data_IF_160881285858
#
_entry.id   IF_160881285858
#
_cell.length_a   1.000
_cell.length_b   1.000
_cell.length_c   1.000
_cell.angle_alpha   90.00
_cell.angle_beta   90.00
_cell.angle_gamma   90.00
#
_symmetry.space_group_name_H-M   'P 1'
#
loop_
_entity.id
_entity.type
_entity.pdbx_description
1 polymer ?
#
# COMPACT_ATOMS: atom_id res chain seq x y z
N UNK A 1 -43.87 -91.28 20.26
CA UNK A 1 -43.21 -92.11 18.92
C UNK A 1 -42.56 -90.99 18.04
N UNK A 2 -41.70 -90.87 17.31
CA UNK A 2 -40.09 -91.51 17.56
C UNK A 2 -39.49 -90.63 17.07
N UNK A 3 -38.10 -90.53 17.63
CA UNK A 3 -37.08 -90.75 17.50
C UNK A 3 -36.24 -90.57 16.55
N UNK A 4 -34.97 -90.67 17.13
CA UNK A 4 -33.81 -90.52 15.80
C UNK A 4 -33.40 -90.12 14.61
N UNK A 5 -31.87 -88.61 15.03
CA UNK A 5 -30.83 -89.48 14.62
C UNK A 5 -29.75 -88.15 14.22
N UNK A 6 -28.69 -88.38 14.52
CA UNK A 6 -27.52 -87.92 15.29
C UNK A 6 -26.97 -87.12 13.50
N UNK A 7 -24.83 -87.25 13.91
CA UNK A 7 -24.62 -85.43 14.18
C UNK A 7 -23.65 -85.37 12.65
N UNK A 8 -23.17 -83.77 13.00
CA UNK A 8 -22.35 -83.70 11.94
C UNK A 8 -21.58 -82.44 12.05
N UNK A 9 -20.40 -82.27 13.16
CA UNK A 9 -19.04 -82.08 12.26
C UNK A 9 -18.83 -80.90 11.62
N UNK A 10 -18.06 -79.94 12.55
CA UNK A 10 -16.71 -79.19 11.88
C UNK A 10 -17.51 -78.09 11.50
N UNK A 11 -16.38 -76.78 12.28
CA UNK A 11 -15.31 -75.82 12.49
C UNK A 11 -15.95 -74.63 11.86
N UNK A 12 -15.75 -73.36 12.43
CA UNK A 12 -15.95 -72.25 11.96
C UNK A 12 -15.04 -71.69 10.57
N UNK A 13 -15.44 -71.34 9.34
CA UNK A 13 -14.49 -70.28 8.74
C UNK A 13 -15.02 -68.75 8.63
N UNK A 14 -13.89 -68.21 8.79
CA UNK A 14 -13.54 -66.72 8.29
C UNK A 14 -14.87 -65.76 7.91
N UNK A 15 -15.03 -65.07 9.38
CA UNK A 15 -15.02 -63.88 9.73
C UNK A 15 -14.45 -62.67 8.35
N UNK A 16 -14.19 -62.94 7.70
CA UNK A 16 -13.59 -61.87 6.38
C UNK A 16 -14.81 -61.15 5.41
N UNK A 17 -15.37 -60.21 5.90
CA UNK A 17 -16.49 -59.49 5.28
C UNK A 17 -16.59 -57.98 5.52
N UNK A 18 -15.76 -57.25 5.60
CA UNK A 18 -16.13 -56.12 6.48
C UNK A 18 -14.92 -54.73 6.40
N UNK A 19 -14.35 -55.03 5.25
CA UNK A 19 -13.36 -53.61 4.83
C UNK A 19 -13.21 -53.67 3.71
N UNK A 20 -14.58 -53.36 2.92
CA UNK A 20 -14.18 -52.80 1.41
C UNK A 20 -15.40 -51.69 1.76
N UNK A 21 -15.78 -51.19 2.72
CA UNK A 21 -16.92 -49.80 3.27
C UNK A 21 -15.73 -48.71 3.59
N UNK A 22 -14.80 -48.53 4.38
CA UNK A 22 -14.35 -47.46 4.96
C UNK A 22 -12.78 -47.00 3.71
N UNK A 23 -12.82 -48.03 3.01
CA UNK A 23 -11.92 -47.28 1.92
C UNK A 23 -12.33 -46.23 1.29
N UNK A 24 -13.41 -46.50 0.55
CA UNK A 24 -14.74 -45.54 -0.13
C UNK A 24 -14.53 -44.34 0.38
N UNK A 25 -14.50 -44.00 1.40
CA UNK A 25 -14.69 -42.87 2.33
C UNK A 25 -13.20 -41.91 2.44
N UNK A 26 -12.60 -43.29 2.35
CA UNK A 26 -11.19 -42.19 2.66
C UNK A 26 -10.45 -41.65 1.46
N UNK A 27 -11.03 -42.33 0.51
CA UNK A 27 -10.77 -41.91 -0.96
C UNK A 27 -11.97 -40.51 -1.43
N UNK A 28 -12.94 -40.47 -0.43
CA UNK A 28 -13.75 -39.39 -1.50
C UNK A 28 -13.42 -38.24 -1.07
N UNK A 29 -12.78 -37.78 0.20
CA UNK A 29 -12.16 -36.68 1.20
C UNK A 29 -10.57 -36.28 0.51
N UNK A 30 -10.05 -36.67 -0.45
CA UNK A 30 -9.12 -36.49 -1.22
C UNK A 30 -9.37 -35.58 -2.40
N UNK A 31 -10.49 -34.76 -3.18
CA UNK A 31 -10.55 -34.50 -4.19
C UNK A 31 -11.47 -33.06 -3.76
N UNK A 32 -11.48 -32.59 -2.67
CA UNK A 32 -11.46 -31.09 -2.51
C UNK A 32 -10.62 -29.89 -3.65
N UNK A 33 -11.32 -29.45 -4.89
CA UNK A 33 -10.50 -28.37 -4.92
C UNK A 33 -10.55 -27.12 -4.10
N UNK A 34 -9.21 -27.38 -3.58
CA UNK A 34 -9.03 -26.04 -2.78
C UNK A 34 -8.64 -24.91 -3.40
N UNK A 35 -10.06 -24.09 -3.95
CA UNK A 35 -10.58 -23.13 -4.50
C UNK A 35 -10.42 -22.33 -3.59
N UNK A 36 -9.06 -22.42 -3.13
CA UNK A 36 -8.58 -20.97 -2.61
C UNK A 36 -9.08 -19.73 -4.06
N UNK A 37 -10.35 -19.29 -3.56
CA UNK A 37 -10.64 -17.97 -3.75
C UNK A 37 -9.48 -17.25 -3.14
N UNK A 38 -8.16 -16.89 -3.87
CA UNK A 38 -8.19 -16.11 -2.84
C UNK A 38 -9.27 -14.65 -2.96
N UNK A 39 -9.39 -14.16 -1.97
CA UNK A 39 -9.96 -13.35 -1.31
C UNK A 39 -9.66 -12.12 -2.07
N UNK A 40 -10.10 -11.66 -3.10
CA UNK A 40 -9.36 -10.52 -4.26
C UNK A 40 -9.59 -9.16 -3.92
N UNK A 41 -8.69 -8.67 -3.86
CA UNK A 41 -7.88 -8.22 -3.87
C UNK A 41 -9.05 -6.45 -3.66
N UNK A 42 -9.65 -6.06 -3.14
CA UNK A 42 -10.92 -5.07 -3.15
C UNK A 42 -10.11 -3.66 -3.20
N UNK A 43 -9.26 -3.06 -2.79
CA UNK A 43 -8.69 -2.12 -3.00
C UNK A 43 -8.27 -1.62 -4.77
N UNK A 44 -8.08 -0.36 -4.77
CA UNK A 44 -8.49 0.42 -6.09
C UNK A 44 -6.51 0.22 -6.43
N UNK A 45 -6.46 -0.18 -7.76
CA UNK A 45 -5.73 -0.70 -8.52
C UNK A 45 -5.18 0.82 -9.24
N UNK A 46 -4.13 1.17 -8.63
CA UNK A 46 -3.22 2.50 -9.32
C UNK A 46 -1.87 1.86 -10.01
N UNK A 47 -1.95 2.27 -12.04
CA UNK A 47 -1.17 1.57 -12.19
C UNK A 47 -0.76 2.19 -12.52
N UNK A 48 0.92 2.14 -12.36
CA UNK A 48 2.16 3.07 -12.65
C UNK A 48 3.08 2.97 -13.46
N UNK A 49 3.96 3.90 -14.46
CA UNK A 49 5.14 2.82 -15.14
C UNK A 49 6.17 2.81 -13.78
N UNK A 50 7.21 1.32 -13.85
CA UNK A 50 8.04 0.97 -13.29
C UNK A 50 8.85 1.98 -12.26
N UNK A 51 9.18 3.20 -13.03
CA UNK A 51 9.98 4.03 -12.71
C UNK A 51 9.49 5.12 -11.33
N UNK A 52 8.06 5.29 -11.96
CA UNK A 52 6.99 6.49 -11.33
C UNK A 52 6.31 5.55 -9.77
N UNK A 53 6.33 4.17 -10.36
CA UNK A 53 6.18 3.70 -8.56
C UNK A 53 6.95 3.49 -7.37
N UNK A 54 8.29 3.06 -8.17
CA UNK A 54 9.57 3.01 -7.49
C UNK A 54 9.44 4.49 -6.78
N UNK A 55 9.48 5.57 -7.55
CA UNK A 55 9.50 6.95 -6.31
C UNK A 55 8.67 7.03 -5.76
N UNK A 56 7.42 6.62 -6.15
CA UNK A 56 6.19 6.96 -4.77
C UNK A 56 6.59 5.91 -3.69
N UNK A 57 7.09 4.85 -3.80
CA UNK A 57 6.95 3.66 -2.77
C UNK A 57 8.34 4.58 -2.28
N UNK A 58 9.53 5.02 -3.13
CA UNK A 58 10.78 5.81 -2.00
C UNK A 58 9.89 7.15 -1.06
N UNK A 59 9.37 7.82 -1.92
CA UNK A 59 8.45 9.06 -0.75
C UNK A 59 7.76 8.30 0.32
N UNK A 60 7.34 6.77 0.03
CA UNK A 60 6.16 6.27 1.11
C UNK A 60 7.48 5.71 2.26
N UNK A 61 7.91 5.48 1.86
CA UNK A 61 9.49 5.15 2.55
C UNK A 61 10.46 6.36 3.61
N UNK A 62 10.30 7.50 2.95
CA UNK A 62 10.72 8.91 3.35
C UNK A 62 9.44 9.19 4.44
N UNK A 63 8.18 8.47 4.22
CA UNK A 63 7.62 9.67 5.63
C UNK A 63 7.66 8.69 6.40
N UNK A 64 7.62 7.31 6.30
CA UNK A 64 7.64 6.19 7.41
C UNK A 64 8.86 6.48 8.33
N UNK A 65 10.21 6.97 7.65
CA UNK A 65 11.06 7.07 8.43
C UNK A 65 11.03 8.41 9.12
N UNK A 66 10.26 9.61 8.57
CA UNK A 66 9.84 11.05 9.31
C UNK A 66 8.94 10.32 10.95
N UNK A 67 7.66 9.79 10.37
CA UNK A 67 6.79 9.44 11.56
C UNK A 67 7.48 8.79 12.61
N UNK A 68 8.49 8.14 12.45
CA UNK A 68 9.39 7.08 13.85
C UNK A 68 10.45 8.08 14.13
N UNK A 69 10.63 8.85 13.58
CA UNK A 69 12.03 9.97 14.20
C UNK A 69 11.00 11.14 15.06
N UNK A 70 10.35 11.68 14.09
CA UNK A 70 9.14 12.06 14.91
C UNK A 70 8.98 12.00 16.49
N UNK A 71 7.98 10.75 16.07
CA UNK A 71 7.79 9.88 17.47
C UNK A 71 8.84 9.68 18.36
N UNK A 72 10.06 9.57 17.69
CA UNK A 72 11.39 9.30 18.98
C UNK A 72 11.72 11.10 20.05
N UNK A 73 11.65 11.86 19.10
CA UNK A 73 11.86 13.27 19.18
C UNK A 73 10.73 13.95 20.09
N UNK A 74 9.80 13.36 19.93
CA UNK A 74 8.96 14.05 20.47
C UNK A 74 8.64 13.13 22.01
N UNK A 75 9.21 11.95 22.41
CA UNK A 75 9.08 11.33 23.28
C UNK A 75 10.33 11.79 24.15
N UNK A 76 11.12 12.25 23.51
CA UNK A 76 12.27 13.02 23.85
C UNK A 76 11.75 14.66 24.59
N UNK A 77 11.16 15.01 24.32
CA UNK A 77 10.33 16.52 24.44
C UNK A 77 11.35 17.17 23.26
N UNK A 78 12.24 16.95 22.45
CA UNK A 78 12.86 17.77 21.45
C UNK A 78 12.62 18.03 20.07
N UNK A 79 11.29 19.11 20.55
CA UNK A 79 10.53 20.15 19.47
C UNK A 79 11.45 20.66 18.67
N UNK A 80 12.71 20.79 18.68
CA UNK A 80 13.49 21.79 17.65
C UNK A 80 14.29 20.06 17.14
N UNK A 81 14.38 19.14 16.96
CA UNK A 81 14.33 18.33 16.36
C UNK A 81 13.19 17.74 15.15
N UNK A 82 11.94 18.32 15.88
CA UNK A 82 10.44 17.60 15.17
C UNK A 82 10.88 18.78 14.00
N UNK A 83 11.13 20.02 14.32
CA UNK A 83 11.20 21.10 13.39
C UNK A 83 11.79 20.82 12.20
N UNK A 84 13.48 20.38 12.87
CA UNK A 84 14.25 19.63 11.60
C UNK A 84 13.67 19.11 10.75
N UNK A 85 13.03 18.01 11.24
CA UNK A 85 12.81 17.03 10.36
C UNK A 85 11.97 17.06 9.49
N UNK A 86 10.78 17.84 9.74
CA UNK A 86 9.76 19.11 9.18
C UNK A 86 10.64 19.28 7.38
N UNK A 87 11.30 19.90 7.97
CA UNK A 87 12.45 20.78 6.67
C UNK A 87 13.07 19.75 6.19
N UNK A 88 13.49 18.91 6.29
CA UNK A 88 13.99 17.89 5.26
C UNK A 88 13.01 17.63 4.39
N UNK A 89 11.34 17.13 4.41
CA UNK A 89 10.61 16.87 3.90
C UNK A 89 10.47 17.13 2.51
N UNK A 90 10.84 16.71 1.45
CA UNK A 90 10.81 16.91 0.11
C UNK A 90 9.42 16.45 -0.85
N UNK A 91 9.14 16.78 -1.58
CA UNK A 91 9.21 18.21 -2.39
C UNK A 91 8.55 19.33 -1.33
N UNK A 92 8.74 20.84 -1.80
CA UNK A 92 8.19 21.50 -1.01
C UNK A 92 6.52 21.67 -1.00
N UNK A 93 6.03 21.96 -0.06
CA UNK A 93 4.25 21.87 -0.17
C UNK A 93 3.52 22.64 -1.15
N UNK A 94 3.99 23.43 -1.96
CA UNK A 94 3.85 24.43 -3.46
C UNK A 94 3.57 23.45 -4.37
N UNK A 95 4.68 22.30 -4.48
CA UNK A 95 4.56 21.54 -5.28
C UNK A 95 3.29 20.32 -5.23
N UNK A 96 3.19 19.66 -4.14
CA UNK A 96 2.45 18.70 -3.37
C UNK A 96 0.94 19.71 -3.82
N UNK A 97 0.65 20.61 -3.60
CA UNK A 97 -0.55 21.45 -4.21
C UNK A 97 -0.92 21.53 -5.31
N UNK A 98 0.23 21.68 -6.67
CA UNK A 98 0.15 21.89 -7.73
C UNK A 98 -0.12 20.84 -8.38
N UNK A 99 0.14 19.43 -7.61
CA UNK A 99 0.11 18.10 -7.88
C UNK A 99 -1.35 17.53 -7.15
N UNK A 100 -1.89 18.02 -6.32
CA UNK A 100 -3.35 17.91 -5.83
C UNK A 100 -4.46 18.56 -6.81
N UNK A 101 -4.12 19.80 -7.14
CA UNK A 101 -4.88 20.49 -7.82
C UNK A 101 -4.95 19.72 -9.36
N UNK A 102 -6.76 20.28 -9.58
CA UNK A 102 -7.14 19.80 -10.79
C UNK A 102 -6.89 21.17 -11.89
N UNK A 103 -6.50 22.18 -11.59
CA UNK A 103 -5.70 23.07 -12.41
C UNK A 103 -5.03 22.90 -13.39
N UNK A 104 -5.26 23.48 -14.40
CA UNK A 104 -4.02 23.33 -15.46
C UNK A 104 -2.54 23.48 -14.95
N UNK A 105 -1.57 23.23 -15.79
CA UNK A 105 -0.34 23.50 -15.07
C UNK A 105 0.01 24.72 -15.13
N UNK A 106 0.49 25.61 -14.51
CA UNK A 106 1.13 26.80 -15.36
C UNK A 106 1.78 26.57 -16.28
N UNK A 107 1.81 27.44 -17.25
CA UNK A 107 2.69 27.47 -18.21
C UNK A 107 4.10 27.75 -17.77
N UNK A 108 5.24 27.02 -17.92
CA UNK A 108 6.08 27.75 -17.47
C UNK A 108 6.19 28.86 -18.85
N UNK A 109 6.09 30.10 -17.63
CA UNK A 109 6.56 31.37 -17.81
C UNK A 109 7.94 31.08 -17.87
N UNK A 110 8.62 31.81 -19.07
CA UNK A 110 9.80 31.55 -19.80
C UNK A 110 10.74 31.75 -18.84
N UNK A 111 11.05 30.89 -18.31
CA UNK A 111 12.20 30.97 -16.70
C UNK A 111 13.63 32.01 -17.18
N UNK A 112 13.78 32.92 -16.84
CA UNK A 112 15.17 33.42 -16.56
C UNK A 112 16.13 32.29 -15.97
N UNK A 113 17.20 31.67 -16.85
CA UNK A 113 18.36 31.10 -16.60
C UNK A 113 18.51 30.65 -15.24
N UNK A 114 18.20 30.19 -14.51
CA UNK A 114 18.70 29.97 -13.00
C UNK A 114 17.86 29.15 -11.97
N UNK A 115 17.76 27.48 -12.02
CA UNK A 115 17.99 26.64 -11.05
C UNK A 115 16.91 25.24 -12.05
N UNK A 116 17.52 24.83 -12.52
CA UNK A 116 17.87 23.55 -12.76
C UNK A 116 18.61 22.46 -11.78
N UNK A 117 17.83 21.96 -10.74
CA UNK A 117 18.37 20.50 -10.30
C UNK A 117 17.76 19.72 -10.30
N UNK A 118 18.13 18.57 -11.01
CA UNK A 118 17.71 17.47 -11.52
C UNK A 118 16.73 16.85 -12.56
N UNK A 119 17.16 17.03 -13.63
CA UNK A 119 17.10 16.55 -15.25
C UNK A 119 18.20 15.72 -16.09
N UNK A 120 17.72 14.60 -15.61
CA UNK A 120 18.14 13.51 -16.59
C UNK A 120 18.37 14.14 -17.99
N UNK A 121 19.03 13.47 -18.83
CA UNK A 121 19.55 14.06 -20.48
C UNK A 121 18.41 13.79 -21.15
N UNK A 122 17.38 14.84 -21.80
CA UNK A 122 16.55 14.34 -22.59
C UNK A 122 15.41 15.55 -22.77
N UNK A 123 15.30 16.54 -23.81
CA UNK A 123 14.30 17.20 -24.46
C UNK A 123 14.32 18.41 -24.54
N UNK A 124 14.82 19.05 -25.54
CA UNK A 124 14.72 20.10 -26.51
C UNK A 124 13.16 20.49 -26.46
N UNK A 125 12.50 21.72 -27.04
CA UNK A 125 11.39 22.07 -26.76
C UNK A 125 10.59 21.20 -28.19
N UNK A 126 9.13 20.50 -27.87
CA UNK A 126 8.64 19.85 -28.92
C UNK A 126 8.46 19.00 -29.25
N UNK A 127 7.66 17.90 -28.26
CA UNK A 127 7.72 16.24 -28.27
C UNK A 127 8.19 15.56 -27.62
N UNK A 128 9.00 16.55 -26.27
CA UNK A 128 9.00 15.45 -25.67
C UNK A 128 8.39 14.61 -24.55
N UNK A 129 9.09 13.73 -23.90
CA UNK A 129 8.01 12.85 -23.13
C UNK A 129 7.81 13.54 -22.08
N UNK A 130 6.19 12.92 -21.52
CA UNK A 130 5.62 13.55 -20.41
C UNK A 130 6.62 13.45 -19.17
N UNK A 131 6.72 14.59 -18.06
CA UNK A 131 7.53 14.29 -16.95
C UNK A 131 7.18 13.74 -16.02
N UNK A 132 8.41 13.18 -14.96
CA UNK A 132 7.50 12.34 -14.32
C UNK A 132 6.27 12.91 -13.36
N UNK A 133 6.08 14.05 -13.32
CA UNK A 133 5.37 15.19 -12.56
C UNK A 133 3.96 15.11 -12.98
N UNK A 134 3.97 15.19 -14.28
CA UNK A 134 2.74 15.17 -15.53
C UNK A 134 2.10 13.86 -15.38
N UNK A 135 3.24 12.59 -15.73
CA UNK A 135 2.85 11.38 -15.61
C UNK A 135 2.26 10.74 -14.21
N UNK A 136 2.34 11.27 -12.91
CA UNK A 136 1.90 11.35 -11.54
C UNK A 136 0.50 12.04 -11.42
N UNK A 137 0.46 13.13 -11.99
CA UNK A 137 -0.60 14.08 -12.20
C UNK A 137 -1.54 13.11 -12.94
N UNK A 138 -0.92 13.16 -14.09
CA UNK A 138 -2.21 12.03 -14.72
C UNK A 138 -3.25 10.76 -14.36
N UNK A 139 -1.70 9.76 -13.50
CA UNK A 139 -2.05 8.54 -13.53
C UNK A 139 -2.66 8.34 -12.11
N UNK A 140 -2.87 9.48 -11.19
CA UNK A 140 -2.85 9.07 -9.59
C UNK A 140 -4.22 9.63 -9.95
N UNK A 141 -5.24 8.93 -8.78
CA UNK A 141 -6.79 9.23 -8.41
C UNK A 141 -6.94 10.22 -7.93
N UNK A 142 -7.80 11.51 -8.62
CA UNK A 142 -7.28 12.74 -7.25
C UNK A 142 -7.40 12.81 -5.89
N UNK A 143 -8.47 11.45 -5.31
CA UNK A 143 -8.56 11.34 -3.43
C UNK A 143 -6.98 10.91 -3.48
N UNK A 144 -6.26 9.81 -4.35
CA UNK A 144 -5.56 9.13 -3.53
C UNK A 144 -4.07 11.14 -3.83
N UNK A 145 -4.45 11.77 -4.79
CA UNK A 145 -3.64 13.06 -5.01
C UNK A 145 -3.56 13.92 -3.85
N UNK A 146 -5.00 14.34 -3.00
CA UNK A 146 -5.75 15.25 -2.05
C UNK A 146 -5.45 14.30 -0.89
N UNK A 147 -5.23 12.87 -0.76
CA UNK A 147 -4.67 12.12 0.55
C UNK A 147 -2.92 12.20 0.74
N UNK A 148 -2.41 12.06 -0.19
CA UNK A 148 -0.82 12.82 -0.30
C UNK A 148 -0.51 14.26 -0.30
N UNK A 149 -1.48 14.75 -0.12
CA UNK A 149 -1.28 16.47 0.50
C UNK A 149 -1.65 16.76 1.10
N UNK A 150 -2.78 16.02 2.22
CA UNK A 150 -3.14 16.00 3.65
C UNK A 150 -2.39 15.98 4.36
N UNK A 151 -1.45 14.40 4.20
CA UNK A 151 -0.49 14.18 5.13
C UNK A 151 0.97 15.32 5.10
N UNK A 152 1.39 15.77 3.75
CA UNK A 152 2.33 16.87 3.84
C UNK A 152 1.41 18.24 4.29
N UNK A 153 0.77 18.16 4.65
CA UNK A 153 0.19 19.86 5.49
C UNK A 153 -0.18 19.47 6.75
N UNK A 154 -0.23 18.25 7.25
CA UNK A 154 -0.35 17.81 8.42
C UNK A 154 1.17 17.80 8.86
N UNK A 155 2.00 17.42 7.97
CA UNK A 155 3.72 17.04 8.11
C UNK A 155 4.51 18.92 8.41
N UNK A 156 3.83 19.69 7.61
CA UNK A 156 4.27 20.87 8.06
C UNK A 156 3.60 21.52 9.05
N UNK A 157 2.47 21.32 9.73
CA UNK A 157 1.57 21.57 10.55
C UNK A 157 2.67 21.58 12.02
N UNK A 158 2.89 20.25 11.77
CA UNK A 158 4.20 19.46 13.02
C UNK A 158 4.73 20.13 13.32
N UNK A 159 5.71 20.61 12.29
CA UNK A 159 7.02 21.04 12.15
C UNK A 159 6.68 23.04 12.65
N UNK A 160 5.79 23.47 12.70
CA UNK A 160 5.44 24.80 12.78
C UNK A 160 5.37 24.79 14.22
N UNK A 161 4.19 23.69 14.58
CA UNK A 161 3.58 23.78 16.04
C UNK A 161 4.60 23.39 17.45
N UNK A 162 5.56 22.26 16.63
CA UNK A 162 6.52 22.14 17.22
C UNK A 162 7.45 23.36 18.57
N UNK A 163 7.83 23.91 17.76
CA UNK A 163 8.40 25.17 18.16
C UNK A 163 8.03 26.24 18.99
N UNK A 164 6.63 26.39 18.40
CA UNK A 164 5.41 27.71 18.37
C UNK A 164 4.47 27.68 19.81
N UNK A 165 4.66 25.50 19.98
CA UNK A 165 3.80 25.58 21.28
C UNK A 165 4.72 24.79 22.15
N UNK A 166 5.92 23.80 21.88
CA UNK A 166 6.16 23.51 22.51
C UNK A 166 5.90 22.27 23.62
N UNK A 167 4.74 21.67 23.45
CA UNK A 167 3.96 20.70 23.93
C UNK A 167 4.40 19.64 22.79
N UNK A 168 4.87 18.00 23.16
CA UNK A 168 4.88 16.83 23.08
C UNK A 168 3.75 15.75 22.84
N UNK A 169 3.16 16.39 23.33
CA UNK A 169 1.90 15.42 23.74
C UNK A 169 0.31 16.10 22.56
N UNK A 170 0.55 17.49 22.20
CA UNK A 170 0.30 17.91 20.88
C UNK A 170 0.72 16.81 19.68
N UNK A 171 2.59 17.58 19.54
CA UNK A 171 3.11 16.63 18.89
C UNK A 171 2.49 15.22 18.46
N UNK A 172 2.41 14.35 19.11
CA UNK A 172 2.09 13.40 19.38
C UNK A 172 0.74 12.78 18.78
N UNK A 173 0.01 13.46 19.30
CA UNK A 173 -1.32 13.95 18.51
C UNK A 173 -1.39 14.19 16.67
N UNK A 174 -0.92 14.93 16.32
CA UNK A 174 -0.51 15.41 15.39
C UNK A 174 -0.19 13.85 14.66
N UNK A 175 1.14 13.83 14.94
CA UNK A 175 1.66 12.36 13.91
C UNK A 175 0.47 11.23 14.24
N UNK A 176 -0.10 10.71 15.21
CA UNK A 176 -1.11 10.23 14.98
C UNK A 176 -2.32 10.23 13.68
N UNK A 177 -2.32 11.76 13.38
CA UNK A 177 -3.40 12.25 12.62
C UNK A 177 -2.65 11.95 11.05
N UNK A 178 -0.97 12.41 10.92
CA UNK A 178 -0.24 11.45 9.76
C UNK A 178 -0.66 10.13 9.71
N UNK A 179 -0.61 9.51 10.72
CA UNK A 179 -0.25 8.01 10.26
C UNK A 179 -1.63 7.56 9.70
N UNK A 180 -2.96 8.17 10.09
CA UNK A 180 -4.31 7.68 9.78
C UNK A 180 -4.73 8.25 8.33
N UNK A 181 -3.86 9.17 7.91
CA UNK A 181 -3.83 8.55 5.90
C UNK A 181 -2.49 7.58 5.74
N UNK A 182 -1.61 6.97 6.05
CA UNK A 182 -1.32 6.40 6.06
C UNK A 182 -2.29 4.79 5.87
N UNK A 183 -2.80 5.03 6.64
CA UNK A 183 -4.19 3.99 6.83
C UNK A 183 -4.94 3.94 5.31
N UNK A 184 -5.41 4.99 6.21
CA UNK A 184 -6.69 5.09 4.54
C UNK A 184 -5.98 5.07 3.34
N UNK A 185 -5.02 5.55 2.87
CA UNK A 185 -4.50 5.17 1.61
C UNK A 185 -4.08 3.38 1.60
N UNK A 186 -3.83 3.14 2.66
CA UNK A 186 -3.24 1.50 2.10
C UNK A 186 -4.58 0.82 1.90
N UNK A 187 -5.55 1.05 2.72
CA UNK A 187 -7.18 0.28 2.32
C UNK A 187 -7.52 0.73 1.63
N UNK A 188 -7.72 2.11 1.09
CA UNK A 188 -8.52 2.24 -0.63
C UNK A 188 -7.41 2.01 -1.82
N UNK A 189 -6.28 1.41 -1.81
CA UNK A 189 -5.16 1.54 -2.96
C UNK A 189 -4.15 0.41 -2.99
N UNK A 190 -4.15 0.15 -3.97
CA UNK A 190 -2.60 -0.87 -4.41
C UNK A 190 -1.52 -0.33 -5.80
N UNK A 191 -0.20 -0.09 -5.56
CA UNK A 191 0.37 -0.11 -6.36
C UNK A 191 0.63 -1.34 -6.96
N UNK A 192 0.34 -1.01 -8.60
CA UNK A 192 0.86 -1.63 -9.89
C UNK A 192 1.65 -1.41 -10.60
N UNK A 193 2.80 -1.99 -11.36
CA UNK A 193 3.78 -1.57 -12.45
C UNK A 193 3.15 -1.99 -13.43
N UNK A 194 3.00 -1.06 -14.52
CA UNK A 194 2.52 -1.15 -15.96
C UNK A 194 2.67 0.46 -16.83
N UNK A 195 1.74 -0.20 -17.78
CA UNK A 195 1.78 1.03 -19.01
C UNK A 195 0.23 1.50 -18.00
N UNK A 196 -0.07 2.31 -17.56
CA UNK A 196 -1.43 3.10 -18.03
C UNK A 196 -1.86 3.21 -18.96
N UNK A 197 -2.98 3.02 -19.53
CA UNK A 197 -3.59 2.65 -20.59
C UNK A 197 -3.67 1.32 -21.12
N UNK A 198 -3.46 0.09 -21.09
CA UNK A 198 -3.73 -1.17 -21.30
C UNK A 198 -5.51 -1.61 -20.28
N UNK A 199 -6.17 -1.11 -19.97
CA UNK A 199 -7.40 -1.13 -19.46
C UNK A 199 -8.20 -0.12 -19.77
N UNK A 200 -9.25 -0.15 -21.05
CA UNK A 200 -9.96 0.52 -21.58
C UNK A 200 -11.17 -0.41 -22.17
#
# INVERSE_FOLDING_TARGET
MSDMSRPGFLLPLARHGSLLAPALVLLGMLVLPAGARGQGDTRTAVVLPPDDREHLLEEMRGFLVYTTATLEAALDSDMARVQQLEQQMRPPLARARQLASDDPLPTPAMAGRGAAVGGGPGGGPGGGQPTRFERMRRNLPQTFRLLMLQMREDIAEIGRDAVSRNDPAHTLRQLHKVQTVCIACHEAYRLEAGIPDAQR
#
